data_IF_280222550451
#
_entry.id   IF_280222550451
#
_cell.length_a   1.000
_cell.length_b   1.000
_cell.length_c   1.000
_cell.angle_alpha   90.00
_cell.angle_beta   90.00
_cell.angle_gamma   90.00
#
_symmetry.space_group_name_H-M   'P 1'
#
loop_
_entity.id
_entity.type
_entity.pdbx_description
1 polymer ?
#
# COMPACT_ATOMS: atom_id res chain seq x y z
N UNK A 1 0.71 -5.01 -5.38
CA UNK A 1 0.08 -4.61 -4.38
C UNK A 1 -0.67 -3.33 -5.06
N UNK A 2 -1.79 -3.24 -4.35
CA UNK A 2 -2.83 -2.22 -5.06
C UNK A 2 -2.75 -1.35 -3.95
N UNK A 3 -1.89 -0.43 -3.44
CA UNK A 3 -2.26 0.70 -2.61
C UNK A 3 -3.14 1.80 -3.05
N UNK A 4 -4.50 1.49 -3.68
CA UNK A 4 -5.10 2.76 -4.13
C UNK A 4 -5.83 3.77 -2.55
N UNK A 5 -4.84 4.24 -2.89
CA UNK A 5 -5.16 5.65 -1.90
C UNK A 5 -5.36 6.23 -2.99
N UNK A 6 -6.31 6.20 -3.83
CA UNK A 6 -6.48 7.37 -4.69
C UNK A 6 -7.53 7.02 -5.73
N UNK A 7 -8.54 8.25 -5.70
CA UNK A 7 -9.77 8.66 -6.87
C UNK A 7 -10.76 7.63 -7.04
N UNK A 8 -11.55 7.60 -6.77
CA UNK A 8 -12.47 6.88 -7.86
C UNK A 8 -12.26 7.66 -8.91
N UNK A 9 -11.66 7.42 -10.38
CA UNK A 9 -12.32 7.63 -11.40
C UNK A 9 -13.38 6.93 -11.63
N UNK A 10 -14.31 7.41 -11.54
CA UNK A 10 -15.67 6.95 -11.77
C UNK A 10 -15.95 6.31 -13.53
N UNK A 11 -15.03 5.26 -13.79
CA UNK A 11 -15.45 4.32 -14.95
C UNK A 11 -16.86 4.24 -14.96
N UNK A 12 -17.40 5.16 -16.07
CA UNK A 12 -18.65 4.64 -16.57
C UNK A 12 -18.97 2.81 -17.05
N UNK A 13 -19.21 2.07 -16.40
CA UNK A 13 -19.06 0.63 -16.68
C UNK A 13 -20.44 0.82 -18.11
N UNK A 14 -20.08 0.75 -19.13
CA UNK A 14 -21.12 0.03 -20.08
C UNK A 14 -21.99 -1.64 -19.27
N UNK A 15 -22.71 -1.66 -19.57
CA UNK A 15 -23.75 -2.80 -19.23
C UNK A 15 -22.83 -3.62 -20.21
N UNK A 16 -22.34 -4.91 -19.84
CA UNK A 16 -21.88 -6.33 -20.22
C UNK A 16 -23.04 -6.34 -20.81
N UNK A 17 -23.09 -7.10 -21.97
CA UNK A 17 -24.06 -7.97 -23.08
C UNK A 17 -24.18 -9.71 -21.76
N UNK A 18 -24.73 -9.90 -21.08
CA UNK A 18 -24.90 -11.27 -21.05
C UNK A 18 -24.74 -11.97 -21.59
N UNK A 19 -23.77 -12.81 -21.85
CA UNK A 19 -23.64 -14.22 -22.68
C UNK A 19 -22.59 -14.96 -22.09
N UNK A 20 -22.81 -16.29 -22.02
CA UNK A 20 -22.00 -17.01 -22.24
C UNK A 20 -21.38 -17.32 -21.04
N UNK A 21 -22.43 -18.74 -20.37
CA UNK A 21 -21.14 -19.74 -19.60
C UNK A 21 -20.93 -20.66 -20.06
N UNK A 22 -19.37 -20.09 -20.05
CA UNK A 22 -18.22 -20.95 -20.15
C UNK A 22 -17.75 -21.22 -18.76
N UNK A 23 -17.51 -22.59 -18.81
CA UNK A 23 -16.88 -23.08 -17.43
C UNK A 23 -15.22 -22.72 -18.15
N UNK A 24 -14.63 -21.79 -17.91
CA UNK A 24 -13.58 -21.25 -18.10
C UNK A 24 -12.69 -22.03 -17.07
N UNK A 25 -11.85 -23.55 -17.11
CA UNK A 25 -11.07 -23.86 -16.52
C UNK A 25 -9.96 -22.99 -17.20
N UNK A 26 -9.51 -21.64 -16.71
CA UNK A 26 -8.43 -21.57 -16.25
C UNK A 26 -7.63 -22.46 -16.02
N UNK A 27 -6.71 -22.95 -16.71
CA UNK A 27 -4.94 -23.30 -16.44
C UNK A 27 -4.19 -22.22 -16.38
N UNK A 28 -4.43 -21.64 -15.46
CA UNK A 28 -3.48 -20.02 -15.41
C UNK A 28 -2.46 -21.54 -15.70
N UNK A 29 -1.25 -20.71 -16.67
CA UNK A 29 0.01 -21.53 -16.69
C UNK A 29 1.10 -21.21 -15.62
N UNK A 30 1.62 -22.16 -15.25
CA UNK A 30 2.23 -22.24 -14.17
C UNK A 30 3.65 -21.15 -14.38
N UNK A 31 3.37 -19.81 -13.48
CA UNK A 31 4.72 -19.20 -14.40
C UNK A 31 4.36 -17.97 -14.33
N UNK A 32 2.74 -17.52 -14.28
CA UNK A 32 2.33 -15.79 -13.86
C UNK A 32 2.61 -15.61 -12.54
N UNK A 33 3.93 -15.20 -12.28
CA UNK A 33 4.41 -14.21 -11.25
C UNK A 33 3.74 -13.21 -11.27
N UNK A 34 2.97 -12.74 -10.01
CA UNK A 34 1.85 -12.15 -9.63
C UNK A 34 1.08 -12.45 -9.19
N UNK A 35 0.89 -13.56 -8.28
CA UNK A 35 -0.21 -13.92 -6.98
C UNK A 35 0.02 -12.60 -5.98
N UNK A 36 -0.67 -11.72 -6.26
CA UNK A 36 -1.55 -10.56 -5.33
C UNK A 36 -2.01 -11.77 -4.34
N UNK A 37 -0.94 -12.37 -3.69
CA UNK A 37 -1.83 -13.00 -2.55
C UNK A 37 -2.45 -11.75 -1.36
N UNK A 38 -3.93 -11.40 -0.53
CA UNK A 38 -3.47 -10.52 0.33
C UNK A 38 -2.90 -10.66 1.22
N UNK A 39 -2.18 -9.91 1.90
CA UNK A 39 -1.26 -9.77 2.93
C UNK A 39 -2.78 -10.43 4.21
N UNK A 40 -1.52 -10.83 5.34
CA UNK A 40 -2.37 -11.40 6.53
C UNK A 40 -2.16 -10.59 7.77
N UNK A 41 -1.06 -9.90 7.20
CA UNK A 41 -0.27 -9.02 8.54
C UNK A 41 0.64 -8.06 8.22
N UNK A 42 0.88 -6.82 8.94
CA UNK A 42 1.85 -6.03 8.26
C UNK A 42 3.28 -6.29 7.89
N UNK A 43 4.10 -7.34 8.75
CA UNK A 43 5.03 -7.83 8.27
C UNK A 43 4.89 -8.15 6.69
N UNK A 44 4.15 -9.14 6.34
CA UNK A 44 3.66 -9.40 4.77
C UNK A 44 3.37 -7.82 4.00
N UNK A 45 2.96 -6.84 4.37
CA UNK A 45 2.82 -6.05 3.82
C UNK A 45 3.80 -5.29 3.16
N UNK A 46 4.53 -5.25 3.96
CA UNK A 46 6.29 -4.56 3.80
C UNK A 46 6.85 -5.38 2.99
N UNK A 47 6.75 -6.83 3.29
CA UNK A 47 7.51 -8.46 2.21
C UNK A 47 7.07 -7.75 0.97
N UNK A 48 6.04 -7.28 0.73
CA UNK A 48 4.87 -7.40 -0.56
C UNK A 48 5.33 -6.11 -0.95
N UNK A 49 5.71 -5.30 -0.25
CA UNK A 49 5.95 -3.65 -0.91
C UNK A 49 7.62 -3.18 -1.66
N UNK A 50 8.48 -4.51 -1.18
CA UNK A 50 9.84 -4.49 -1.74
C UNK A 50 9.50 -5.15 -3.36
N UNK A 51 8.45 -5.59 -3.49
CA UNK A 51 8.37 -6.26 -5.05
C UNK A 51 7.92 -5.38 -5.86
N UNK A 52 7.03 -4.31 -5.56
CA UNK A 52 6.62 -3.33 -5.95
C UNK A 52 7.48 -2.02 -6.41
N UNK A 53 8.60 -1.98 -5.25
CA UNK A 53 9.39 -0.86 -5.59
C UNK A 53 9.67 -0.10 -7.22
N UNK A 54 9.68 1.12 -7.30
CA UNK A 54 10.24 1.84 -8.43
C UNK A 54 11.01 2.70 -8.10
N UNK A 55 12.00 2.45 -8.14
CA UNK A 55 13.18 3.13 -8.29
C UNK A 55 13.58 4.18 -8.97
N UNK A 56 12.51 4.71 -10.31
CA UNK A 56 12.81 5.21 -11.19
C UNK A 56 12.04 6.59 -10.32
N UNK A 57 10.78 6.23 -9.90
CA UNK A 57 10.06 7.36 -8.98
C UNK A 57 10.92 7.55 -7.71
N UNK A 58 11.89 6.99 -7.25
CA UNK A 58 12.15 7.51 -6.00
C UNK A 58 13.97 8.37 -5.97
N UNK A 59 13.68 8.45 -7.34
CA UNK A 59 15.26 9.36 -7.98
C UNK A 59 15.57 10.61 -7.21
N UNK A 60 16.24 10.95 -7.04
CA UNK A 60 16.40 12.76 -6.60
C UNK A 60 15.28 12.32 -5.06
N UNK A 61 15.02 11.92 -4.53
CA UNK A 61 14.35 11.58 -3.18
C UNK A 61 15.02 11.25 -2.23
N UNK A 62 14.25 12.16 -0.92
CA UNK A 62 14.93 11.79 0.90
C UNK A 62 13.91 11.64 1.05
N UNK A 63 13.06 10.86 1.58
CA UNK A 63 11.71 10.53 2.12
C UNK A 63 11.82 9.49 3.67
N UNK A 64 11.43 10.14 4.73
CA UNK A 64 11.51 9.09 5.87
C UNK A 64 9.83 9.16 5.99
N UNK A 65 10.12 7.62 6.33
CA UNK A 65 8.21 7.57 6.78
C UNK A 65 8.31 6.67 7.54
N UNK A 66 7.41 6.64 8.90
CA UNK A 66 7.41 6.43 10.23
C UNK A 66 5.74 5.31 9.99
N UNK A 67 5.85 4.28 11.03
CA UNK A 67 4.24 3.86 10.67
C UNK A 67 4.47 3.59 12.10
N UNK A 68 3.64 3.81 12.95
CA UNK A 68 2.88 3.44 14.15
C UNK A 68 1.73 2.64 14.48
N UNK A 69 1.37 1.26 14.69
CA UNK A 69 0.59 0.31 14.53
C UNK A 69 0.29 0.29 16.17
N UNK A 70 -1.02 0.10 16.17
CA UNK A 70 -1.82 -0.23 17.61
C UNK A 70 -2.49 -1.58 17.17
N UNK A 71 -2.97 -2.19 18.31
CA UNK A 71 -3.45 -3.64 18.14
C UNK A 71 -5.02 -3.59 17.48
N UNK A 72 -5.54 -4.52 16.87
CA UNK A 72 -4.96 -5.57 16.86
C UNK A 72 -3.34 -5.43 15.52
N UNK A 73 -2.95 -6.42 15.74
CA UNK A 73 -1.52 -6.64 14.49
C UNK A 73 -0.94 -5.09 15.20
N UNK A 74 -0.88 -5.16 15.90
CA UNK A 74 0.23 -3.47 16.29
C UNK A 74 1.91 -4.09 15.91
N UNK A 75 2.76 -2.97 15.76
CA UNK A 75 3.77 -3.07 15.55
C UNK A 75 4.54 -1.23 15.20
N UNK A 76 5.82 -0.83 15.06
CA UNK A 76 6.36 0.23 14.49
C UNK A 76 7.17 -0.27 13.60
N UNK A 77 7.51 0.27 12.17
CA UNK A 77 8.13 0.08 11.69
C UNK A 77 8.76 1.83 10.61
N UNK A 78 9.49 1.89 9.78
CA UNK A 78 9.48 2.52 8.97
C UNK A 78 10.27 2.23 7.72
N UNK A 79 10.34 3.31 6.84
CA UNK A 79 10.82 3.36 5.49
C UNK A 79 11.61 4.76 5.14
N UNK A 80 13.02 4.61 4.72
CA UNK A 80 13.63 5.74 4.49
C UNK A 80 13.93 5.26 2.16
N UNK A 81 13.89 6.73 1.51
CA UNK A 81 13.78 6.66 0.64
C UNK A 81 14.85 7.42 -0.20
N UNK A 82 16.08 6.96 -0.42
CA UNK A 82 16.85 7.98 -0.92
C UNK A 82 17.49 7.64 -2.04
N UNK A 83 17.43 8.48 -3.10
CA UNK A 83 17.87 8.38 -4.45
C UNK A 83 17.73 7.22 -5.48
N UNK A 84 16.49 6.82 -5.28
CA UNK A 84 16.54 5.64 -6.18
C UNK A 84 16.65 4.48 -5.30
N UNK A 85 16.55 4.51 -4.02
CA UNK A 85 17.07 2.61 -3.27
C UNK A 85 16.30 3.60 -2.10
N UNK A 86 15.81 2.15 -0.90
CA UNK A 86 15.12 2.23 -0.10
C UNK A 86 15.79 1.67 0.90
N UNK A 87 15.75 1.31 2.47
CA UNK A 87 15.62 0.48 3.41
C UNK A 87 14.32 0.73 4.19
N UNK A 88 14.21 -0.25 4.80
CA UNK A 88 12.92 -0.74 5.67
C UNK A 88 13.44 -1.10 6.77
N UNK A 89 13.03 -1.46 8.32
CA UNK A 89 13.00 -2.09 9.51
C UNK A 89 11.97 -1.66 10.04
N UNK A 90 12.24 -2.57 11.06
CA UNK A 90 11.16 -2.26 12.76
C UNK A 90 12.16 -1.30 13.33
N UNK A 91 10.79 -0.62 14.38
CA UNK A 91 11.60 0.39 15.41
C UNK A 91 11.06 1.56 14.45
N UNK A 92 11.21 2.75 15.37
CA UNK A 92 11.41 4.36 14.56
C UNK A 92 12.84 5.13 14.20
N UNK A 93 12.68 5.81 13.12
CA UNK A 93 13.55 6.12 12.67
C UNK A 93 13.36 7.95 13.08
N UNK A 94 14.54 8.61 13.11
CA UNK A 94 14.66 9.93 13.33
C UNK A 94 14.24 10.91 12.01
N UNK A 95 13.69 11.96 12.67
CA UNK A 95 13.12 13.11 11.40
C UNK A 95 12.10 12.70 10.86
N UNK A 96 10.91 11.85 10.72
CA UNK A 96 10.18 10.95 9.71
C UNK A 96 9.58 12.51 9.14
N UNK A 97 9.28 12.21 7.64
CA UNK A 97 8.69 13.30 6.50
C UNK A 97 7.02 12.97 7.14
N UNK A 98 7.15 11.70 7.29
CA UNK A 98 5.47 11.18 7.52
C UNK A 98 5.36 10.20 8.43
N UNK A 99 4.56 10.30 9.25
CA UNK A 99 3.77 9.41 10.16
C UNK A 99 2.62 8.77 10.08
N UNK A 100 2.19 7.73 9.69
CA UNK A 100 1.00 6.62 9.70
C UNK A 100 0.61 6.78 10.80
N UNK A 101 -0.13 6.17 11.59
CA UNK A 101 -1.00 6.05 12.63
C UNK A 101 -1.96 5.12 12.38
N UNK A 102 -2.09 4.04 12.28
CA UNK A 102 -3.53 3.49 12.62
C UNK A 102 -3.22 1.65 12.72
N UNK A 103 -4.60 0.89 13.53
CA UNK A 103 -4.49 -0.42 13.51
C UNK A 103 -3.27 -0.95 12.70
N UNK A 104 -2.50 -2.00 12.68
CA UNK A 104 -2.19 -3.18 11.81
C UNK A 104 -2.95 -3.92 11.06
N UNK A 105 -4.17 -4.30 11.77
CA UNK A 105 -5.10 -4.55 10.95
C UNK A 105 -5.85 -3.69 9.65
N UNK A 106 -5.74 -2.35 10.48
CA UNK A 106 -6.36 -1.60 9.02
C UNK A 106 -4.93 -1.57 8.08
N UNK A 107 -4.15 -1.36 8.43
CA UNK A 107 -2.61 -1.45 7.54
C UNK A 107 -3.06 -2.19 6.64
N UNK A 108 -3.37 -3.45 6.92
CA UNK A 108 -3.19 -4.55 6.24
C UNK A 108 -4.61 -4.46 5.14
N UNK A 109 -5.67 -3.85 5.65
CA UNK A 109 -7.18 -3.83 4.57
C UNK A 109 -6.79 -2.93 3.58
N UNK A 110 -5.73 -1.64 4.12
CA UNK A 110 -5.79 -0.73 3.38
C UNK A 110 -5.16 -1.38 1.97
N UNK A 111 -3.92 -1.94 2.49
CA UNK A 111 -2.66 -2.90 1.65
C UNK A 111 -3.55 -3.62 0.63
N UNK A 112 -4.46 -4.58 1.31
CA UNK A 112 -5.49 -5.22 0.40
C UNK A 112 -6.29 -5.05 -0.46
N UNK A 113 -6.81 -3.19 -0.14
CA UNK A 113 -7.95 -2.58 -1.03
C UNK A 113 -8.98 -2.29 -0.40
N UNK A 114 -9.42 -3.40 0.99
CA UNK A 114 -10.84 -3.74 1.28
C UNK A 114 -11.44 -2.42 2.61
N UNK A 115 -10.19 -1.33 2.83
CA UNK A 115 -10.50 0.23 3.00
C UNK A 115 -9.98 0.72 2.30
N UNK A 116 -10.43 2.19 2.21
CA UNK A 116 -10.18 3.06 1.15
C UNK A 116 -9.22 4.16 1.91
N UNK A 117 -8.44 4.61 1.50
CA UNK A 117 -7.40 5.53 2.32
C UNK A 117 -7.93 6.95 2.79
N UNK A 118 -8.92 7.28 1.79
CA UNK A 118 -9.62 8.44 2.23
C UNK A 118 -10.39 8.28 3.07
N UNK A 119 -11.58 7.37 3.05
CA UNK A 119 -12.37 7.12 3.78
C UNK A 119 -11.36 6.47 5.26
N UNK A 120 -10.33 6.07 5.28
CA UNK A 120 -9.36 5.96 6.97
C UNK A 120 -9.49 6.75 7.67
N UNK A 121 -8.87 7.99 6.75
CA UNK A 121 -8.74 9.73 7.40
C UNK A 121 -10.13 9.94 7.94
N UNK A 122 -11.50 10.17 7.03
CA UNK A 122 -12.24 11.02 7.67
C UNK A 122 -13.16 9.88 8.67
N UNK A 123 -12.70 8.53 8.55
CA UNK A 123 -13.32 8.00 9.72
C UNK A 123 -12.53 7.71 10.98
N UNK A 124 -11.34 8.59 11.19
CA UNK A 124 -10.64 8.31 11.96
C UNK A 124 -9.66 7.23 12.20
N UNK A 125 -9.66 5.87 11.31
CA UNK A 125 -9.03 4.98 11.26
C UNK A 125 -7.27 5.03 11.16
N UNK A 126 -7.37 6.09 10.20
CA UNK A 126 -5.88 6.07 9.62
C UNK A 126 -5.67 7.91 10.17
N UNK A 127 -4.37 8.32 10.88
CA UNK A 127 -3.85 9.34 10.94
C UNK A 127 -2.78 9.68 10.31
N UNK A 128 -2.73 10.82 9.49
CA UNK A 128 -1.25 11.18 8.75
C UNK A 128 -0.62 12.28 9.43
N UNK A 129 0.74 12.36 9.59
CA UNK A 129 0.96 13.37 10.28
C UNK A 129 2.43 13.55 9.39
N UNK A 130 2.04 14.85 8.74
CA UNK A 130 3.82 15.60 8.15
C UNK A 130 2.72 15.93 6.85
N UNK A 131 3.81 16.17 5.66
CA UNK A 131 3.74 16.53 4.62
C UNK A 131 2.79 15.72 3.84
N UNK A 132 1.46 16.01 3.27
CA UNK A 132 0.91 15.15 2.70
C UNK A 132 1.02 14.60 1.33
N UNK A 133 1.75 15.66 0.56
CA UNK A 133 2.11 15.61 -1.02
C UNK A 133 3.53 14.18 -0.81
N UNK A 134 4.19 14.59 0.65
CA UNK A 134 5.53 13.15 0.54
C UNK A 134 4.01 11.65 1.05
N UNK A 135 3.13 11.81 1.68
CA UNK A 135 2.41 10.62 1.89
C UNK A 135 2.33 9.91 0.48
N UNK A 136 1.45 11.17 -0.26
CA UNK A 136 1.34 10.26 -1.65
C UNK A 136 2.29 9.89 -2.43
N UNK A 137 3.49 10.31 -2.60
CA UNK A 137 4.68 9.25 -3.15
C UNK A 137 4.46 8.34 -2.29
N UNK A 138 4.43 8.10 -1.31
CA UNK A 138 4.50 6.46 -1.29
C UNK A 138 3.50 5.64 -1.96
N UNK A 139 2.76 5.81 -2.44
CA UNK A 139 1.69 4.94 -3.42
C UNK A 139 2.05 5.14 -5.01
N UNK A 140 2.87 6.00 -5.27
CA UNK A 140 3.79 6.11 -6.21
C UNK A 140 5.38 5.35 -6.29
N UNK A 141 6.10 5.16 -5.30
CA UNK A 141 6.65 4.60 -5.19
C UNK A 141 6.82 2.85 -4.75
N UNK A 142 5.96 2.98 -4.04
CA UNK A 142 5.29 1.57 -3.99
C UNK A 142 4.02 1.48 -4.24
N UNK A 143 3.56 1.01 -5.40
CA UNK A 143 2.17 1.25 -6.39
C UNK A 143 1.63 -0.32 -6.22
#
# INVERSE_FOLDING_TARGET
MRWRILFPMVLLVPPLPLLASHPARSLAPAGAAGYETDAASPDEVFAQMQHTFRSDRARGQHLRYQFNFGDPQGGIYWIEIKDGSYTMGKGTIQRPDVTFTCTGADWVRLANGTLGGIQAVFTGRLHVIGNQFTAHKLDEIFP
#
